data_IF_496471884243
#
_entry.id   IF_496471884243
#
_cell.length_a   1.000
_cell.length_b   1.000
_cell.length_c   1.000
_cell.angle_alpha   90.00
_cell.angle_beta   90.00
_cell.angle_gamma   90.00
#
_symmetry.space_group_name_H-M   'P 1'
#
loop_
_entity.id
_entity.type
_entity.pdbx_description
1 polymer ?
#
# COMPACT_ATOMS: atom_id res chain seq x y z
N UNK A 1 14.98 -64.05 -56.69
CA UNK A 1 13.22 -64.01 -56.11
C UNK A 1 13.65 -64.49 -54.47
N UNK A 2 13.66 -64.11 -53.74
CA UNK A 2 13.85 -64.67 -52.57
C UNK A 2 13.30 -63.56 -51.49
N UNK A 3 12.25 -64.21 -50.77
CA UNK A 3 11.42 -63.96 -49.97
C UNK A 3 11.05 -62.22 -49.23
N UNK A 4 9.61 -62.21 -49.34
CA UNK A 4 8.74 -61.51 -48.82
C UNK A 4 9.10 -62.45 -47.59
N UNK A 5 9.24 -61.71 -46.12
CA UNK A 5 9.03 -62.45 -44.57
C UNK A 5 10.11 -61.60 -43.64
N UNK A 6 10.50 -59.92 -44.15
CA UNK A 6 11.21 -59.21 -43.63
C UNK A 6 9.54 -58.63 -42.69
N UNK A 7 7.93 -58.85 -42.79
CA UNK A 7 7.63 -58.34 -41.93
C UNK A 7 7.34 -58.08 -40.59
N UNK A 8 8.00 -57.82 -39.57
CA UNK A 8 8.31 -57.21 -38.40
C UNK A 8 7.45 -58.16 -37.18
N UNK A 9 7.83 -59.41 -37.36
CA UNK A 9 7.79 -59.94 -35.70
C UNK A 9 7.71 -59.36 -34.28
N UNK A 10 7.12 -58.10 -34.13
CA UNK A 10 7.16 -57.23 -32.94
C UNK A 10 6.60 -58.42 -32.17
N UNK A 11 7.63 -58.61 -30.92
CA UNK A 11 7.13 -59.50 -29.65
C UNK A 11 5.43 -58.88 -29.19
N UNK A 12 4.57 -60.01 -28.80
CA UNK A 12 3.38 -59.42 -28.52
C UNK A 12 3.30 -58.54 -27.36
N UNK A 13 4.26 -58.73 -26.52
CA UNK A 13 4.14 -57.63 -25.28
C UNK A 13 4.98 -56.00 -25.47
N UNK A 14 5.36 -56.36 -26.71
CA UNK A 14 6.24 -54.89 -27.50
C UNK A 14 4.88 -54.16 -28.03
N UNK A 15 4.02 -54.90 -28.97
CA UNK A 15 2.98 -54.22 -29.52
C UNK A 15 2.05 -53.73 -28.03
N UNK A 16 2.30 -54.75 -27.59
CA UNK A 16 1.17 -54.03 -26.38
C UNK A 16 1.57 -52.85 -25.19
N UNK A 17 2.72 -53.14 -25.23
CA UNK A 17 3.42 -51.55 -24.74
C UNK A 17 3.58 -50.35 -25.57
N UNK A 18 3.81 -50.82 -26.77
CA UNK A 18 3.21 -49.23 -28.11
C UNK A 18 1.86 -49.26 -28.06
N UNK A 19 1.25 -49.64 -27.74
CA UNK A 19 -0.64 -49.27 -27.41
C UNK A 19 -0.65 -48.64 -26.25
N UNK A 20 -0.11 -49.38 -25.46
CA UNK A 20 -0.33 -48.84 -24.39
C UNK A 20 0.40 -47.47 -24.27
N UNK A 21 1.55 -47.16 -24.36
CA UNK A 21 2.57 -45.90 -24.36
C UNK A 21 1.43 -44.98 -25.43
N UNK A 22 1.22 -45.38 -27.17
CA UNK A 22 0.22 -44.10 -27.73
C UNK A 22 -1.57 -44.07 -27.07
N UNK A 23 -1.84 -44.90 -26.09
CA UNK A 23 -3.15 -44.49 -25.33
C UNK A 23 -3.14 -43.54 -24.50
N UNK A 24 -1.58 -43.45 -23.55
CA UNK A 24 -1.44 -42.80 -22.70
C UNK A 24 -0.75 -41.30 -23.30
N UNK A 25 0.16 -41.29 -24.65
CA UNK A 25 0.10 -39.85 -25.09
C UNK A 25 -1.28 -39.19 -25.65
N UNK A 26 -2.31 -40.50 -25.76
CA UNK A 26 -3.56 -39.68 -26.58
C UNK A 26 -4.48 -39.16 -25.15
N UNK A 27 -4.23 -39.76 -24.49
CA UNK A 27 -4.94 -39.78 -22.89
C UNK A 27 -4.21 -38.18 -22.59
N UNK A 28 -2.99 -38.19 -22.20
CA UNK A 28 -2.10 -36.80 -22.18
C UNK A 28 -2.35 -35.30 -22.98
N UNK A 29 -2.95 -36.27 -24.08
CA UNK A 29 -3.07 -34.84 -25.33
C UNK A 29 -4.31 -34.10 -24.83
N UNK A 30 -4.99 -35.17 -24.57
CA UNK A 30 -7.12 -34.74 -24.25
C UNK A 30 -6.98 -34.01 -23.05
N UNK A 31 -6.01 -33.91 -21.84
CA UNK A 31 -5.65 -33.57 -20.79
C UNK A 31 -5.23 -32.44 -20.89
N UNK A 32 -4.30 -31.91 -21.85
CA UNK A 32 -3.42 -30.65 -22.32
C UNK A 32 -4.79 -29.72 -23.11
N UNK A 33 -5.19 -30.47 -23.81
CA UNK A 33 -5.73 -29.34 -24.45
C UNK A 33 -7.34 -29.10 -23.53
N UNK A 34 -7.70 -29.72 -22.21
CA UNK A 34 -8.60 -29.24 -21.97
C UNK A 34 -7.92 -28.39 -20.78
N UNK A 35 -6.59 -28.70 -20.52
CA UNK A 35 -6.07 -27.51 -19.18
C UNK A 35 -6.09 -26.11 -20.33
N UNK A 36 -5.63 -26.09 -21.35
CA UNK A 36 -5.52 -25.19 -22.07
C UNK A 36 -6.69 -24.75 -22.30
N UNK A 37 -7.90 -25.05 -22.99
CA UNK A 37 -9.07 -24.47 -22.85
C UNK A 37 -9.68 -23.80 -21.36
N UNK A 38 -9.39 -24.29 -20.66
CA UNK A 38 -10.13 -23.82 -18.87
C UNK A 38 -8.93 -22.76 -18.48
N UNK A 39 -7.75 -22.83 -18.96
CA UNK A 39 -6.45 -21.49 -18.91
C UNK A 39 -7.23 -20.06 -19.44
N UNK A 40 -7.22 -20.42 -20.67
CA UNK A 40 -8.17 -19.15 -21.76
C UNK A 40 -9.19 -18.55 -21.75
N UNK A 41 -10.35 -19.74 -20.56
CA UNK A 41 -11.53 -19.72 -20.50
C UNK A 41 -11.30 -18.33 -18.86
N UNK A 42 -10.55 -18.78 -17.68
CA UNK A 42 -10.31 -18.20 -16.92
C UNK A 42 -9.56 -16.91 -16.86
N UNK A 43 -8.14 -16.96 -18.03
CA UNK A 43 -7.28 -15.57 -18.21
C UNK A 43 -7.87 -15.26 -19.70
N UNK A 44 -8.99 -14.82 -20.01
CA UNK A 44 -9.45 -14.05 -21.11
C UNK A 44 -8.11 -12.94 -21.07
N UNK A 45 -7.87 -12.89 -23.07
CA UNK A 45 -6.86 -11.42 -23.54
C UNK A 45 -5.61 -11.85 -23.19
N UNK A 46 -5.24 -13.24 -23.08
CA UNK A 46 -3.72 -13.71 -22.93
C UNK A 46 -3.12 -13.00 -21.53
N UNK A 47 -3.91 -13.08 -20.46
CA UNK A 47 -3.15 -12.50 -19.28
C UNK A 47 -2.56 -13.86 -18.83
N UNK A 48 -1.70 -13.35 -18.33
CA UNK A 48 -0.41 -14.15 -17.71
C UNK A 48 -0.20 -13.87 -16.36
N UNK A 49 -0.97 -15.31 -15.64
CA UNK A 49 -0.78 -15.01 -14.15
C UNK A 49 0.23 -14.98 -13.34
N UNK A 50 1.57 -15.00 -14.11
CA UNK A 50 2.40 -14.50 -12.77
C UNK A 50 3.13 -13.18 -13.22
N UNK A 51 2.40 -12.84 -14.66
CA UNK A 51 3.11 -10.90 -14.42
C UNK A 51 1.82 -10.28 -13.71
N UNK A 52 0.55 -11.33 -13.30
CA UNK A 52 -0.22 -10.31 -12.53
C UNK A 52 -0.12 -10.41 -11.39
N UNK A 53 0.53 -11.59 -10.86
CA UNK A 53 1.04 -11.83 -9.16
C UNK A 53 2.30 -10.65 -9.31
N UNK A 54 3.45 -10.60 -10.28
CA UNK A 54 4.41 -9.89 -10.01
C UNK A 54 4.04 -8.32 -9.79
N UNK A 55 2.84 -8.22 -10.90
CA UNK A 55 2.54 -6.35 -10.84
C UNK A 55 2.32 -6.31 -9.12
N UNK A 56 1.43 -7.37 -8.78
CA UNK A 56 0.52 -7.28 -7.55
C UNK A 56 1.48 -7.03 -6.45
N UNK A 57 2.49 -7.70 -6.82
CA UNK A 57 3.81 -7.90 -5.54
C UNK A 57 4.25 -6.15 -5.50
N UNK A 58 4.52 -5.93 -6.97
CA UNK A 58 5.50 -4.58 -6.79
C UNK A 58 4.34 -3.57 -5.94
N UNK A 59 3.31 -3.72 -6.74
CA UNK A 59 2.28 -2.27 -5.85
C UNK A 59 2.27 -2.62 -4.52
N UNK A 60 1.94 -3.93 -4.11
CA UNK A 60 2.65 -3.57 -2.42
C UNK A 60 3.68 -3.57 -1.48
N UNK A 61 4.82 -3.79 -2.39
CA UNK A 61 5.41 -3.19 -1.71
C UNK A 61 5.86 -1.24 -2.29
N UNK A 62 5.49 -1.06 -3.40
CA UNK A 62 5.40 0.64 -3.55
C UNK A 62 4.56 1.09 -2.86
N UNK A 63 3.11 0.57 -2.51
CA UNK A 63 2.40 1.18 -1.15
C UNK A 63 2.88 0.87 0.08
N UNK A 64 3.65 0.12 0.34
CA UNK A 64 4.53 -0.18 1.67
C UNK A 64 5.12 1.02 1.92
N UNK A 65 6.37 1.17 0.75
CA UNK A 65 7.18 2.68 0.92
C UNK A 65 6.06 3.88 1.06
N UNK A 66 5.01 3.97 0.10
CA UNK A 66 4.82 4.86 -0.05
C UNK A 66 4.22 5.51 1.06
N UNK A 67 3.34 4.66 2.07
CA UNK A 67 3.18 4.87 3.59
C UNK A 67 3.93 5.21 4.54
N UNK A 68 5.62 4.32 4.41
CA UNK A 68 6.39 5.10 5.22
C UNK A 68 6.43 6.30 4.83
N UNK A 69 7.18 7.23 3.87
CA UNK A 69 7.01 8.11 3.11
C UNK A 69 6.20 9.03 3.49
N UNK A 70 4.86 9.04 4.02
CA UNK A 70 3.70 9.72 4.32
C UNK A 70 4.18 9.83 5.31
N UNK A 71 4.18 9.03 6.34
CA UNK A 71 4.32 8.86 7.95
C UNK A 71 5.47 10.10 8.18
N UNK A 72 6.73 9.65 7.49
CA UNK A 72 7.69 10.76 7.79
C UNK A 72 7.61 12.37 7.31
N UNK A 73 6.72 12.37 6.16
CA UNK A 73 6.15 13.69 5.64
C UNK A 73 5.35 14.20 6.59
N UNK A 74 4.53 13.86 7.50
CA UNK A 74 3.75 14.10 8.40
C UNK A 74 4.29 14.32 9.95
N UNK A 75 5.33 13.54 9.71
CA UNK A 75 6.51 14.02 11.13
C UNK A 75 7.00 14.75 10.96
N UNK A 76 7.62 15.92 9.74
CA UNK A 76 8.19 16.51 9.49
C UNK A 76 7.46 18.16 9.14
N UNK A 77 6.36 17.89 8.81
CA UNK A 77 5.35 18.41 8.73
C UNK A 77 5.06 19.23 10.17
N UNK A 78 4.85 18.37 11.76
CA UNK A 78 4.64 18.30 12.95
C UNK A 78 5.27 19.53 13.18
N UNK A 79 6.74 18.85 13.09
CA UNK A 79 8.00 19.28 13.67
C UNK A 79 8.21 20.83 13.21
N UNK A 80 8.07 21.03 12.17
CA UNK A 80 7.33 22.67 11.26
C UNK A 80 6.37 23.72 11.96
N UNK A 81 5.52 22.97 12.34
CA UNK A 81 4.22 23.64 13.07
C UNK A 81 4.68 24.12 14.39
N UNK A 82 5.57 23.10 14.64
CA UNK A 82 6.17 23.10 16.04
C UNK A 82 6.76 24.59 16.33
N UNK A 83 7.96 24.45 15.57
CA UNK A 83 8.73 25.67 15.54
C UNK A 83 8.28 26.73 15.12
N UNK A 84 7.11 26.78 14.10
CA UNK A 84 6.51 27.90 13.92
C UNK A 84 5.99 28.45 15.09
N UNK A 85 4.93 27.58 15.88
CA UNK A 85 4.54 28.07 17.06
C UNK A 85 5.22 28.40 17.76
N UNK A 86 6.43 28.07 18.27
CA UNK A 86 7.67 28.73 19.52
C UNK A 86 7.85 29.75 18.95
N UNK A 87 8.28 30.36 17.51
CA UNK A 87 9.28 31.42 17.12
C UNK A 87 7.81 32.48 17.31
N UNK A 88 6.32 31.84 17.00
CA UNK A 88 5.53 32.98 16.80
C UNK A 88 4.95 33.58 18.56
N UNK A 89 4.91 32.69 19.25
CA UNK A 89 4.69 32.68 20.84
C UNK A 89 6.19 33.68 21.22
N UNK A 90 6.94 33.12 20.80
CA UNK A 90 8.42 33.71 21.42
C UNK A 90 8.41 35.51 21.14
N UNK A 91 8.13 35.76 19.73
CA UNK A 91 8.53 36.99 19.38
C UNK A 91 7.14 37.53 19.48
N UNK A 92 6.18 37.34 20.03
CA UNK A 92 4.87 37.65 20.85
C UNK A 92 5.18 38.26 21.75
N UNK A 93 5.50 37.49 23.11
CA UNK A 93 5.96 37.39 24.74
C UNK A 93 7.31 39.04 24.24
N UNK A 94 8.10 39.14 23.53
CA UNK A 94 8.45 40.12 23.32
C UNK A 94 8.21 41.30 23.08
N UNK A 95 7.28 41.19 21.89
CA UNK A 95 6.31 42.24 21.45
C UNK A 95 5.60 42.95 23.24
N UNK A 96 5.14 41.88 23.56
CA UNK A 96 3.98 42.01 24.55
C UNK A 96 5.02 42.94 25.83
N UNK A 97 6.61 42.42 26.55
CA UNK A 97 6.95 43.54 27.31
C UNK A 97 7.90 44.49 27.15
N UNK A 98 8.01 44.60 25.72
CA UNK A 98 7.91 45.74 25.11
C UNK A 98 7.07 47.25 25.09
N UNK A 99 5.80 46.12 24.65
CA UNK A 99 4.57 47.42 25.06
C UNK A 99 4.39 47.64 26.36
N UNK A 100 4.76 46.66 27.15
CA UNK A 100 4.61 47.14 29.05
C UNK A 100 5.64 48.40 29.12
N UNK A 101 6.67 48.08 28.73
CA UNK A 101 7.90 48.96 28.90
C UNK A 101 7.90 50.58 28.42
N UNK A 102 7.18 50.23 27.54
CA UNK A 102 6.79 51.48 26.76
C UNK A 102 5.17 51.93 27.17
N UNK A 103 4.76 51.93 28.12
CA UNK A 103 3.64 52.37 28.72
C UNK A 103 2.38 51.98 28.10
N UNK A 104 2.58 51.11 26.71
CA UNK A 104 1.05 51.15 26.16
C UNK A 104 0.86 49.69 26.31
N UNK A 105 -0.82 49.55 26.50
CA UNK A 105 -1.20 48.70 26.76
C UNK A 105 -0.93 47.03 26.12
N UNK A 106 -0.50 46.03 26.89
CA UNK A 106 -0.22 44.58 25.73
C UNK A 106 -1.29 44.22 25.10
N UNK A 107 -1.26 43.69 23.99
CA UNK A 107 -2.61 43.26 22.97
C UNK A 107 -3.08 42.11 22.92
N UNK A 108 -4.21 42.23 23.18
CA UNK A 108 -5.04 40.36 23.70
C UNK A 108 -4.71 39.46 22.37
N UNK A 109 -4.49 37.83 23.17
CA UNK A 109 -4.29 37.06 21.92
C UNK A 109 -5.79 37.25 21.11
N UNK A 110 -6.80 37.65 20.72
CA UNK A 110 -7.84 37.96 19.90
C UNK A 110 -7.19 39.06 18.99
N UNK A 111 -6.33 39.96 19.67
CA UNK A 111 -5.66 41.47 18.27
C UNK A 111 -4.57 41.05 18.03
N UNK A 112 -3.91 39.46 18.51
CA UNK A 112 -3.01 39.12 17.44
C UNK A 112 -3.38 38.55 16.13
N UNK A 113 -3.58 39.08 15.18
CA UNK A 113 -3.63 38.47 13.57
C UNK A 113 -2.65 37.35 13.16
N UNK A 114 -1.72 37.79 13.22
CA UNK A 114 -0.76 36.43 12.82
C UNK A 114 -1.72 35.18 13.78
N UNK A 115 -1.16 35.10 14.95
CA UNK A 115 -1.45 34.41 15.90
C UNK A 115 -2.77 33.74 15.75
N UNK A 116 -4.01 34.37 15.35
CA UNK A 116 -5.15 33.34 15.43
C UNK A 116 -5.08 32.94 14.10
N UNK A 117 -4.64 33.26 12.79
CA UNK A 117 -4.61 33.04 11.59
C UNK A 117 -3.87 31.65 11.18
N UNK A 118 -2.48 31.41 12.46
CA UNK A 118 -1.76 30.33 12.05
C UNK A 118 -2.86 29.00 12.65
N UNK A 119 -3.07 29.67 13.69
CA UNK A 119 -4.14 28.70 14.88
C UNK A 119 -5.22 27.91 13.80
N UNK A 120 -5.83 28.85 13.17
CA UNK A 120 -7.19 28.88 12.29
C UNK A 120 -6.37 27.64 11.26
N UNK A 121 -5.13 27.86 10.50
CA UNK A 121 -4.83 27.18 9.64
C UNK A 121 -4.54 25.85 9.69
N UNK A 122 -4.26 25.88 11.47
CA UNK A 122 -3.97 24.38 11.54
C UNK A 122 -5.22 23.32 11.81
N UNK A 123 -5.76 24.61 12.70
CA UNK A 123 -7.01 23.77 12.53
C UNK A 123 -8.16 22.98 11.75
N UNK A 124 -8.20 23.75 10.39
CA UNK A 124 -9.02 23.48 9.61
C UNK A 124 -8.24 22.07 8.30
N UNK A 125 -6.65 22.32 8.55
CA UNK A 125 -6.22 20.85 8.11
C UNK A 125 -5.99 20.11 9.22
N UNK A 126 -5.90 20.29 10.80
CA UNK A 126 -6.47 18.63 11.07
C UNK A 126 -7.51 18.30 11.15
N UNK A 127 -9.05 19.22 10.97
CA UNK A 127 -10.13 18.68 10.52
C UNK A 127 -10.54 18.12 9.15
N UNK A 128 -9.42 18.62 7.84
CA UNK A 128 -9.55 17.87 6.74
C UNK A 128 -8.90 16.75 6.84
N UNK A 129 -7.78 16.32 7.43
CA UNK A 129 -7.16 14.88 7.82
C UNK A 129 -8.51 13.95 8.75
N UNK A 130 -9.04 14.62 9.41
CA UNK A 130 -9.93 14.12 10.64
C UNK A 130 -10.83 13.27 9.60
N UNK A 131 -11.66 14.28 8.64
CA UNK A 131 -12.73 14.07 7.74
C UNK A 131 -12.29 12.74 6.41
N UNK A 132 -11.35 12.79 6.11
CA UNK A 132 -10.90 12.04 5.17
C UNK A 132 -9.96 10.41 5.87
N UNK A 133 -10.07 10.55 7.09
CA UNK A 133 -10.21 8.97 7.65
C UNK A 133 -11.55 8.50 8.52
N UNK A 134 -12.65 9.14 7.99
CA UNK A 134 -13.49 8.49 8.50
C UNK A 134 -14.28 7.77 8.23
N UNK A 135 -14.14 7.12 6.94
CA UNK A 135 -15.45 6.42 5.93
C UNK A 135 -15.18 5.15 5.77
N UNK A 136 -14.07 4.68 6.36
CA UNK A 136 -13.58 2.90 5.28
C UNK A 136 -13.23 2.38 6.57
N UNK A 137 -14.04 2.18 7.78
CA UNK A 137 -14.21 0.95 8.88
C UNK A 137 -15.08 0.26 9.35
N UNK A 138 -15.44 -0.53 8.23
CA UNK A 138 -16.11 -1.70 8.53
C UNK A 138 -15.38 -2.90 8.28
N UNK A 139 -13.90 -3.47 9.18
CA UNK A 139 -14.47 -4.77 9.37
C UNK A 139 -13.06 -4.91 10.68
N UNK A 140 -13.40 -5.65 11.93
CA UNK A 140 -12.04 -5.75 13.04
C UNK A 140 -11.92 -5.11 13.40
N UNK A 141 -11.81 -5.00 14.97
CA UNK A 141 -10.64 -4.81 16.36
C UNK A 141 -10.72 -2.96 16.77
N UNK A 142 -11.36 -2.81 17.42
CA UNK A 142 -12.16 -1.71 17.93
C UNK A 142 -10.88 -1.19 19.02
N UNK A 143 -9.28 -1.70 18.74
CA UNK A 143 -8.39 -1.24 19.81
C UNK A 143 -7.17 -1.25 18.43
N UNK A 144 -6.96 -0.11 17.49
CA UNK A 144 -5.69 0.73 18.67
C UNK A 144 -5.21 2.27 17.54
N UNK A 145 -5.95 2.45 16.89
CA UNK A 145 -5.53 3.79 15.73
C UNK A 145 -5.11 5.00 17.18
N UNK A 146 -5.77 5.21 17.94
CA UNK A 146 -4.98 6.28 18.66
C UNK A 146 -4.34 6.25 19.48
N UNK A 147 -4.20 4.93 20.18
CA UNK A 147 -2.68 4.52 20.59
C UNK A 147 -1.74 4.58 19.77
N UNK A 148 -1.77 4.10 18.59
CA UNK A 148 -0.63 4.03 17.78
C UNK A 148 -0.10 5.70 17.39
N UNK A 149 -1.12 6.54 17.07
CA UNK A 149 -1.10 8.19 16.84
C UNK A 149 -0.11 8.64 18.31
N UNK A 150 -0.59 7.93 19.65
CA UNK A 150 -0.35 8.66 20.79
C UNK A 150 0.97 8.48 21.26
N UNK A 151 1.08 6.80 21.49
CA UNK A 151 2.32 6.20 21.62
C UNK A 151 3.54 6.57 21.31
N UNK A 152 3.79 7.08 20.09
CA UNK A 152 5.09 8.04 19.59
C UNK A 152 4.90 9.17 20.09
N UNK A 153 4.03 10.18 21.00
CA UNK A 153 4.25 11.29 21.02
C UNK A 153 4.80 11.27 22.86
N UNK A 154 4.41 10.37 23.73
CA UNK A 154 4.58 10.47 25.16
C UNK A 154 5.91 9.54 25.57
N UNK A 155 6.90 8.70 24.93
CA UNK A 155 8.18 8.83 26.24
C UNK A 155 9.41 9.09 25.84
N UNK A 156 9.10 10.68 26.21
CA UNK A 156 10.47 11.32 26.94
C UNK A 156 10.63 11.27 28.06
N UNK A 157 11.66 10.25 28.57
CA UNK A 157 12.69 11.23 29.78
C UNK A 157 14.18 10.94 28.59
#
# INVERSE_FOLDING_TARGET
MVNLEEQERCHPAVNDLFNLLTKANNDLTVVHNRLHKEFQQIYPDNANPLKLVSRIKKTQDDLSSLKVQCGELLAAKQDLIDKARAILVGNRDLIQRMQVSCGVSPASDSDDVAYANFNQIIGEWTSQIRSKTGDDMHCSDSEDINQLLFSAVVQGN
#
